data_IF_660511900214
#
_entry.id   IF_660511900214
#
_cell.length_a   1.000
_cell.length_b   1.000
_cell.length_c   1.000
_cell.angle_alpha   90.00
_cell.angle_beta   90.00
_cell.angle_gamma   90.00
#
_symmetry.space_group_name_H-M   'P 1'
#
loop_
_entity.id
_entity.type
_entity.pdbx_description
1 polymer ?
#
# COMPACT_ATOMS: atom_id res chain seq x y z
N UNK A 1 15.21 56.15 -2.38
CA UNK A 1 15.96 55.31 -3.76
C UNK A 1 17.23 54.53 -3.04
N UNK A 2 16.95 52.70 -2.39
CA UNK A 2 16.86 52.42 -4.19
C UNK A 2 16.83 50.95 -3.37
N UNK A 3 15.59 49.83 -3.32
CA UNK A 3 15.38 48.74 -3.13
C UNK A 3 14.84 47.90 -4.34
N UNK A 4 15.66 46.51 -4.85
CA UNK A 4 14.75 46.04 -5.60
C UNK A 4 15.15 46.27 -7.26
N UNK A 5 16.38 45.39 -7.46
CA UNK A 5 16.66 44.72 -8.97
C UNK A 5 17.57 43.22 -8.28
N UNK A 6 17.64 42.19 -8.25
CA UNK A 6 18.11 40.62 -7.90
C UNK A 6 17.11 39.67 -7.76
N UNK A 7 15.74 39.52 -8.50
CA UNK A 7 15.37 37.92 -8.03
C UNK A 7 14.99 37.03 -9.50
N UNK A 8 15.27 37.55 -10.30
CA UNK A 8 15.14 36.25 -11.87
C UNK A 8 15.95 35.35 -12.25
N UNK A 9 17.27 35.43 -11.57
CA UNK A 9 18.08 34.26 -11.54
C UNK A 9 18.12 32.52 -11.38
N UNK A 10 17.76 33.24 -9.59
CA UNK A 10 17.74 32.04 -8.47
C UNK A 10 15.99 31.07 -9.15
N UNK A 11 14.73 31.54 -9.84
CA UNK A 11 13.82 30.48 -10.26
C UNK A 11 14.59 29.73 -11.18
N UNK A 12 15.02 30.63 -11.70
CA UNK A 12 15.53 29.65 -13.30
C UNK A 12 16.26 28.87 -13.08
N UNK A 13 17.36 28.73 -11.93
CA UNK A 13 18.43 27.79 -11.34
C UNK A 13 17.64 26.38 -10.43
N UNK A 14 16.95 26.96 -9.88
CA UNK A 14 15.94 25.61 -9.44
C UNK A 14 14.75 25.24 -10.00
N UNK A 15 14.52 26.09 -11.34
CA UNK A 15 13.58 24.83 -12.44
C UNK A 15 14.63 23.95 -12.94
N UNK A 16 16.22 24.31 -13.56
CA UNK A 16 16.42 22.96 -13.68
C UNK A 16 17.42 22.32 -13.35
N UNK A 17 17.51 22.45 -11.73
CA UNK A 17 17.69 21.42 -10.89
C UNK A 17 17.00 20.67 -10.60
N UNK A 18 15.23 20.97 -10.92
CA UNK A 18 14.43 20.29 -10.50
C UNK A 18 14.15 19.49 -11.67
N UNK A 19 14.39 19.87 -12.57
CA UNK A 19 14.14 18.83 -14.00
C UNK A 19 15.42 17.94 -13.92
N UNK A 20 16.82 17.94 -13.97
CA UNK A 20 17.96 17.18 -13.74
C UNK A 20 17.32 16.12 -12.85
N UNK A 21 16.64 16.48 -11.63
CA UNK A 21 16.50 15.60 -10.52
C UNK A 21 15.32 14.22 -11.19
N UNK A 22 14.60 14.67 -11.57
CA UNK A 22 13.02 14.23 -11.90
C UNK A 22 13.47 12.86 -13.39
N UNK A 23 14.69 13.93 -13.94
CA UNK A 23 15.50 12.75 -14.87
C UNK A 23 16.31 11.62 -14.71
N UNK A 24 16.67 11.67 -13.37
CA UNK A 24 17.74 11.17 -12.69
C UNK A 24 16.93 9.83 -11.99
N UNK A 25 15.97 10.59 -11.29
CA UNK A 25 15.26 9.25 -10.51
C UNK A 25 14.49 9.14 -11.64
N UNK A 26 13.70 9.55 -13.03
CA UNK A 26 13.54 8.16 -14.18
C UNK A 26 14.60 7.40 -14.25
N UNK A 27 15.63 7.54 -15.08
CA UNK A 27 16.52 6.51 -15.41
C UNK A 27 17.01 5.61 -14.16
N UNK A 28 16.94 6.02 -12.71
CA UNK A 28 17.07 5.19 -12.05
C UNK A 28 16.25 4.28 -11.74
N UNK A 29 15.16 4.58 -12.09
CA UNK A 29 14.09 3.70 -11.54
C UNK A 29 13.72 2.70 -12.48
N UNK A 30 14.28 3.23 -13.98
CA UNK A 30 13.84 2.58 -15.42
C UNK A 30 15.43 1.71 -14.94
N UNK A 31 16.47 1.53 -14.85
CA UNK A 31 17.95 1.03 -14.47
C UNK A 31 17.38 -0.18 -13.15
N UNK A 32 16.99 -0.02 -12.30
CA UNK A 32 16.47 -1.04 -11.30
C UNK A 32 15.29 -2.05 -11.83
N UNK A 33 14.21 -1.12 -12.90
CA UNK A 33 13.02 -2.33 -13.33
C UNK A 33 13.87 -3.55 -14.77
N UNK A 34 14.93 -2.52 -15.25
CA UNK A 34 15.70 -3.69 -16.39
C UNK A 34 16.47 -4.00 -15.57
N UNK A 35 17.18 -4.29 -14.52
CA UNK A 35 17.67 -5.39 -13.49
C UNK A 35 16.79 -6.30 -13.32
N UNK A 36 15.73 -5.71 -12.79
CA UNK A 36 14.80 -6.84 -12.24
C UNK A 36 14.13 -7.99 -13.73
N UNK A 37 14.32 -7.39 -14.30
CA UNK A 37 13.37 -8.24 -15.85
C UNK A 37 14.58 -8.64 -16.27
N UNK A 38 15.97 -8.45 -16.29
CA UNK A 38 16.78 -9.29 -16.50
C UNK A 38 17.26 -10.92 -15.80
N UNK A 39 17.07 -10.63 -14.57
CA UNK A 39 17.24 -11.23 -13.56
C UNK A 39 15.89 -12.33 -13.53
N UNK A 40 14.82 -12.02 -13.55
CA UNK A 40 13.47 -12.54 -14.29
C UNK A 40 13.43 -13.47 -14.96
N UNK A 41 14.06 -13.34 -16.45
CA UNK A 41 14.41 -13.53 -17.84
C UNK A 41 15.56 -14.84 -17.72
N UNK A 42 16.55 -14.69 -16.45
CA UNK A 42 18.10 -15.22 -16.25
C UNK A 42 17.30 -16.55 -15.48
N UNK A 43 16.35 -16.19 -14.43
CA UNK A 43 15.16 -17.67 -13.84
C UNK A 43 14.91 -18.10 -14.57
N UNK A 44 14.38 -17.57 -15.58
CA UNK A 44 12.94 -18.57 -16.71
C UNK A 44 14.02 -19.44 -17.27
N UNK A 45 15.12 -18.78 -17.79
CA UNK A 45 16.07 -19.50 -18.97
C UNK A 45 16.32 -20.69 -17.76
N UNK A 46 16.77 -21.20 -16.59
CA UNK A 46 17.40 -21.65 -15.62
C UNK A 46 16.31 -22.73 -15.61
N UNK A 47 15.11 -22.08 -15.41
CA UNK A 47 13.69 -22.88 -14.78
C UNK A 47 13.70 -24.10 -15.84
N UNK A 48 13.57 -23.48 -17.11
CA UNK A 48 13.31 -24.20 -18.99
C UNK A 48 14.55 -25.30 -18.86
N UNK A 49 15.81 -24.72 -18.62
CA UNK A 49 16.53 -25.98 -18.58
C UNK A 49 16.41 -27.32 -17.45
N UNK A 50 16.41 -26.99 -16.25
CA UNK A 50 15.60 -27.38 -15.29
C UNK A 50 14.39 -28.66 -15.63
N UNK A 51 13.18 -28.12 -16.16
CA UNK A 51 12.18 -28.53 -17.00
C UNK A 51 12.25 -29.93 -17.79
N UNK A 52 13.44 -29.29 -18.86
CA UNK A 52 13.78 -29.94 -19.91
C UNK A 52 14.59 -31.21 -19.37
N UNK A 53 15.63 -31.45 -18.33
CA UNK A 53 16.26 -32.38 -17.90
C UNK A 53 15.43 -33.15 -17.13
N UNK A 54 14.58 -33.22 -16.46
CA UNK A 54 13.53 -33.47 -15.45
C UNK A 54 12.39 -34.23 -16.39
N UNK A 55 12.34 -34.11 -17.67
CA UNK A 55 11.03 -34.62 -18.63
C UNK A 55 12.18 -35.47 -19.60
N UNK A 56 13.80 -35.18 -19.64
CA UNK A 56 14.77 -35.90 -20.17
C UNK A 56 14.76 -37.33 -19.79
N UNK A 57 14.79 -37.53 -18.00
CA UNK A 57 15.15 -38.59 -17.18
C UNK A 57 13.88 -39.20 -16.56
N UNK A 58 12.80 -38.90 -16.93
CA UNK A 58 11.24 -39.87 -16.78
C UNK A 58 11.11 -40.96 -17.75
N UNK A 59 12.07 -41.47 -18.32
CA UNK A 59 12.00 -42.44 -19.54
C UNK A 59 13.02 -43.68 -18.66
N UNK A 60 12.73 -43.85 -17.91
CA UNK A 60 13.99 -45.46 -17.16
C UNK A 60 12.85 -45.77 -15.82
N UNK A 61 11.79 -46.77 -16.03
CA UNK A 61 11.66 -48.18 -15.55
C UNK A 61 10.88 -47.92 -13.70
N UNK A 62 9.85 -47.72 -13.94
CA UNK A 62 9.00 -48.53 -12.90
C UNK A 62 9.10 -50.17 -13.03
N UNK A 63 9.74 -50.70 -11.92
CA UNK A 63 10.26 -52.27 -11.87
C UNK A 63 10.30 -52.69 -10.51
N UNK A 64 9.02 -52.43 -9.64
CA UNK A 64 9.03 -53.19 -8.15
C UNK A 64 7.39 -53.96 -8.21
N UNK A 65 7.84 -55.47 -8.56
CA UNK A 65 7.14 -56.22 -8.28
C UNK A 65 7.09 -56.59 -6.55
N UNK A 66 6.45 -56.91 -6.28
CA UNK A 66 5.51 -58.49 -5.53
C UNK A 66 4.25 -57.72 -4.95
N UNK A 67 2.96 -58.68 -5.56
CA UNK A 67 2.45 -59.45 -4.82
C UNK A 67 1.64 -59.07 -3.70
N UNK A 68 0.63 -59.25 -3.20
CA UNK A 68 -0.06 -60.40 -3.47
C UNK A 68 -1.51 -60.47 -3.19
N UNK A 69 -2.78 -61.19 -3.90
CA UNK A 69 -4.22 -61.49 -3.23
C UNK A 69 -5.04 -60.68 -2.56
N UNK A 70 -6.39 -60.85 -3.53
CA UNK A 70 -7.18 -61.45 -2.63
C UNK A 70 -8.80 -60.35 -2.57
N UNK A 71 -10.29 -60.24 -3.15
CA UNK A 71 -11.20 -60.09 -2.60
C UNK A 71 -11.60 -59.10 -2.47
N UNK A 72 -13.22 -58.79 -2.57
CA UNK A 72 -14.41 -59.14 -3.03
C UNK A 72 -15.11 -58.47 -4.08
N UNK A 73 -15.74 -58.69 -4.59
CA UNK A 73 -17.06 -58.47 -5.65
C UNK A 73 -18.23 -58.17 -5.07
N UNK A 74 -18.40 -56.58 -5.35
CA UNK A 74 -19.89 -55.69 -4.28
C UNK A 74 -20.15 -54.97 -5.37
N UNK A 75 -21.72 -55.56 -6.21
CA UNK A 75 -22.50 -54.80 -6.68
C UNK A 75 -22.80 -53.65 -6.80
N UNK A 76 -22.96 -52.90 -7.68
CA UNK A 76 -23.02 -51.56 -7.99
C UNK A 76 -24.54 -51.18 -7.70
N UNK A 77 -24.79 -50.63 -6.88
CA UNK A 77 -26.22 -49.49 -6.93
C UNK A 77 -26.46 -48.41 -7.88
N UNK A 78 -27.49 -48.50 -8.57
CA UNK A 78 -27.37 -46.71 -9.22
C UNK A 78 -27.97 -45.93 -8.16
N UNK A 79 -26.86 -45.19 -7.60
CA UNK A 79 -26.88 -44.14 -6.60
C UNK A 79 -27.47 -43.22 -7.85
N UNK A 80 -28.83 -42.53 -7.61
CA UNK A 80 -29.87 -41.50 -8.41
C UNK A 80 -29.14 -40.68 -8.06
N UNK A 81 -28.31 -39.53 -8.75
CA UNK A 81 -27.76 -38.22 -8.87
C UNK A 81 -28.97 -37.23 -8.32
N UNK A 82 -29.10 -37.32 -6.93
CA UNK A 82 -30.13 -36.11 -7.10
C UNK A 82 -28.92 -34.76 -7.67
N UNK A 83 -29.39 -34.01 -8.41
CA UNK A 83 -29.29 -32.68 -8.45
C UNK A 83 -29.27 -31.81 -7.55
N UNK A 84 -28.46 -31.74 -6.76
CA UNK A 84 -28.73 -30.19 -5.53
C UNK A 84 -28.21 -29.28 -6.68
N UNK A 85 -29.22 -28.38 -6.57
CA UNK A 85 -28.58 -27.20 -7.14
C UNK A 85 -27.97 -26.54 -6.40
N UNK A 86 -26.46 -26.51 -6.82
CA UNK A 86 -26.04 -25.34 -5.33
C UNK A 86 -26.76 -24.25 -6.21
N UNK A 87 -26.98 -23.16 -5.03
CA UNK A 87 -27.55 -21.90 -5.26
C UNK A 87 -26.14 -21.58 -5.36
N UNK A 88 -25.86 -20.60 -6.41
CA UNK A 88 -24.29 -19.52 -6.94
C UNK A 88 -25.01 -18.23 -6.47
N UNK A 89 -25.23 -18.14 -5.23
CA UNK A 89 -25.68 -17.02 -4.54
C UNK A 89 -24.47 -16.37 -4.62
N UNK A 90 -23.78 -15.87 -5.60
CA UNK A 90 -22.94 -14.97 -5.85
C UNK A 90 -23.36 -13.69 -5.10
N UNK A 91 -23.06 -13.45 -4.25
CA UNK A 91 -22.89 -12.27 -3.35
C UNK A 91 -22.10 -11.42 -3.62
N UNK A 92 -22.54 -10.52 -4.89
CA UNK A 92 -21.85 -9.78 -5.51
C UNK A 92 -21.66 -8.51 -4.70
N UNK A 93 -20.68 -8.39 -3.61
CA UNK A 93 -20.74 -7.48 -3.00
C UNK A 93 -19.60 -6.68 -3.46
N UNK A 94 -19.78 -6.11 -4.53
CA UNK A 94 -18.98 -5.58 -5.51
C UNK A 94 -19.24 -3.59 -5.83
N UNK A 95 -19.57 -3.03 -4.85
CA UNK A 95 -19.44 -1.37 -5.59
C UNK A 95 -19.66 -0.57 -3.95
N UNK A 96 -19.01 -0.97 -2.91
CA UNK A 96 -18.81 -0.07 -1.51
C UNK A 96 -16.81 0.23 -1.62
N UNK A 97 -16.05 -0.12 -2.71
CA UNK A 97 -14.94 -0.04 -2.93
C UNK A 97 -14.25 0.72 -3.31
N UNK A 98 -15.29 2.05 -3.78
CA UNK A 98 -14.31 3.08 -4.50
C UNK A 98 -14.09 4.30 -3.44
N UNK A 99 -13.87 4.54 -2.61
CA UNK A 99 -13.40 5.40 -1.77
C UNK A 99 -12.83 5.02 -0.64
N UNK A 100 -11.95 3.89 -0.37
CA UNK A 100 -11.42 3.37 0.99
C UNK A 100 -10.42 3.87 1.18
N UNK A 101 -9.70 4.35 2.51
CA UNK A 101 -8.10 4.51 2.17
C UNK A 101 -7.71 3.55 2.39
N UNK A 102 -5.89 3.58 1.90
CA UNK A 102 -5.30 2.13 1.78
C UNK A 102 -4.93 1.84 3.14
N UNK A 103 -4.76 2.21 4.33
CA UNK A 103 -4.62 2.09 5.91
C UNK A 103 -5.76 3.16 6.47
N UNK A 104 -5.88 1.95 7.70
CA UNK A 104 -7.15 3.11 8.65
C UNK A 104 -6.12 3.20 10.02
N UNK A 105 -6.48 4.18 10.76
CA UNK A 105 -5.39 4.73 11.96
C UNK A 105 -6.11 3.61 12.70
N UNK A 106 -4.28 3.16 13.38
CA UNK A 106 -4.31 2.32 14.10
C UNK A 106 -4.62 2.28 15.75
N UNK A 107 -5.12 3.42 16.08
CA UNK A 107 -6.32 3.78 17.20
C UNK A 107 -7.47 4.23 16.91
N UNK A 108 -8.69 4.37 17.78
CA UNK A 108 -9.77 3.92 18.12
C UNK A 108 -10.07 5.87 17.84
N UNK A 109 -9.25 7.10 18.45
CA UNK A 109 -9.44 7.91 18.66
C UNK A 109 -8.09 8.84 18.15
N UNK A 110 -8.19 9.54 17.19
CA UNK A 110 -6.89 9.97 16.25
C UNK A 110 -6.72 11.61 17.01
N UNK A 111 -5.40 11.44 17.36
CA UNK A 111 -4.96 13.12 18.14
C UNK A 111 -3.13 12.90 17.38
N UNK A 112 -2.99 13.29 16.52
CA UNK A 112 -1.38 13.64 15.80
C UNK A 112 -1.03 14.63 17.01
N UNK A 113 0.29 13.90 17.79
CA UNK A 113 1.21 15.00 18.58
C UNK A 113 2.22 15.23 17.71
N UNK A 114 2.73 14.60 15.94
CA UNK A 114 3.95 14.48 15.37
C UNK A 114 3.60 14.44 13.93
N UNK A 115 3.33 15.10 13.23
CA UNK A 115 3.21 14.76 11.75
C UNK A 115 4.77 13.87 11.13
N UNK A 116 4.32 13.12 10.06
CA UNK A 116 5.82 13.07 9.22
C UNK A 116 6.60 14.08 9.00
N UNK A 117 8.11 13.38 9.11
CA UNK A 117 9.09 14.56 8.45
C UNK A 117 9.77 13.82 7.78
N UNK A 118 9.80 13.42 6.05
CA UNK A 118 10.73 12.90 5.19
C UNK A 118 12.17 13.03 5.90
N UNK A 119 13.00 12.23 5.98
CA UNK A 119 14.58 12.37 6.11
C UNK A 119 15.44 13.37 4.81
N UNK A 120 15.71 14.63 4.66
CA UNK A 120 16.42 14.44 3.17
C UNK A 120 17.12 13.64 2.78
N UNK A 121 18.03 12.52 3.45
CA UNK A 121 18.86 11.14 3.57
C UNK A 121 18.32 10.24 4.04
N UNK A 122 18.77 9.16 3.73
CA UNK A 122 18.39 8.04 4.32
C UNK A 122 18.45 7.93 6.18
N UNK A 123 19.46 8.61 6.39
CA UNK A 123 20.12 8.47 7.61
C UNK A 123 20.06 9.59 8.25
N UNK A 124 19.77 11.00 7.55
CA UNK A 124 19.57 12.37 8.61
C UNK A 124 18.84 12.38 9.48
N UNK A 125 18.31 13.08 9.67
CA UNK A 125 17.63 13.72 11.03
C UNK A 125 16.18 14.06 10.27
N UNK A 126 15.21 13.18 11.18
CA UNK A 126 13.74 12.83 9.80
C UNK A 126 12.61 12.78 11.46
N UNK A 127 11.45 12.65 10.96
CA UNK A 127 10.12 11.63 11.64
C UNK A 127 9.85 10.70 10.78
N UNK A 128 10.19 9.22 10.84
CA UNK A 128 9.85 8.75 10.02
C UNK A 128 8.53 7.58 10.27
N UNK A 129 7.60 8.67 10.68
CA UNK A 129 6.15 7.75 10.67
C UNK A 129 5.71 9.06 11.41
N UNK A 130 4.35 9.07 12.08
CA UNK A 130 3.32 9.60 12.83
C UNK A 130 3.53 9.36 14.35
N UNK A 131 3.05 10.26 15.02
CA UNK A 131 3.13 9.80 16.64
C UNK A 131 1.82 10.66 17.29
N UNK A 132 1.17 9.42 17.71
CA UNK A 132 -0.38 9.33 17.96
C UNK A 132 -0.34 9.19 19.52
N UNK A 133 -1.21 10.07 19.91
CA UNK A 133 -1.51 9.94 21.14
C UNK A 133 -2.56 8.93 21.91
N UNK A 134 -1.70 8.04 22.62
CA UNK A 134 -2.11 6.51 22.84
C UNK A 134 -1.47 6.40 24.48
N UNK A 135 -1.77 6.59 25.38
CA UNK A 135 -1.53 6.38 26.67
C UNK A 135 -1.29 4.91 27.06
N UNK A 136 -0.63 4.41 27.89
CA UNK A 136 -0.06 3.01 28.00
C UNK A 136 -1.65 1.91 28.55
N UNK A 137 -1.12 0.90 27.78
CA UNK A 137 -2.31 0.13 27.65
C UNK A 137 -3.26 0.31 26.49
N UNK A 138 -3.10 1.51 25.53
CA UNK A 138 -4.36 1.63 24.57
C UNK A 138 -4.03 0.46 23.59
N UNK A 139 -5.24 0.26 23.01
CA UNK A 139 -5.92 -1.01 22.14
C UNK A 139 -4.95 -0.48 20.94
N UNK A 140 -4.16 -0.93 20.11
CA UNK A 140 -3.59 -0.81 18.69
C UNK A 140 -4.79 -1.77 17.63
N UNK A 141 -4.92 -1.13 16.52
CA UNK A 141 -6.26 -1.79 15.80
C UNK A 141 -5.16 -1.52 14.12
N UNK A 142 -5.28 -3.18 13.71
CA UNK A 142 -4.51 -3.46 12.57
C UNK A 142 -4.77 -2.54 11.55
N UNK A 143 -4.03 -1.69 10.97
CA UNK A 143 -4.23 -0.48 10.22
C UNK A 143 -4.70 -0.88 8.59
N UNK A 144 -4.64 -2.74 8.10
CA UNK A 144 -4.59 -3.32 6.80
C UNK A 144 -4.65 -4.44 7.49
N UNK A 145 -5.07 -5.94 6.83
CA UNK A 145 -5.18 -6.59 6.25
C UNK A 145 -3.62 -6.99 6.44
N UNK A 146 -2.96 -8.20 7.61
CA UNK A 146 -1.45 -8.46 7.13
C UNK A 146 -1.12 -9.54 8.16
N UNK A 147 0.17 -9.56 8.57
CA UNK A 147 0.87 -10.41 8.92
C UNK A 147 2.29 -9.73 10.38
N UNK A 148 1.80 -10.37 11.62
CA UNK A 148 2.40 -10.39 12.53
C UNK A 148 4.06 -10.58 11.93
N UNK A 149 5.19 -9.73 12.11
CA UNK A 149 6.32 -9.68 10.94
C UNK A 149 7.29 -10.02 12.52
N UNK A 150 7.24 -8.93 13.53
CA UNK A 150 8.17 -8.94 13.95
C UNK A 150 7.36 -8.26 15.57
N UNK A 151 7.71 -8.49 17.01
CA UNK A 151 7.43 -9.25 17.96
C UNK A 151 8.83 -8.77 18.92
N UNK A 152 9.48 -7.38 19.97
CA UNK A 152 10.27 -7.47 20.85
C UNK A 152 10.69 -5.95 20.69
N UNK A 153 12.77 -6.44 20.99
CA UNK A 153 12.84 -5.56 21.27
C UNK A 153 14.12 -4.68 20.25
N UNK A 154 14.05 -3.39 19.94
CA UNK A 154 14.77 -2.62 18.64
C UNK A 154 15.26 -1.49 19.29
N UNK A 155 16.63 -1.62 19.02
CA UNK A 155 17.48 -0.41 20.26
C UNK A 155 16.79 0.18 21.33
N UNK A 156 16.64 -0.75 22.70
CA UNK A 156 15.85 -0.42 23.77
C UNK A 156 14.64 -0.09 23.96
N UNK A 157 13.85 0.00 22.60
CA UNK A 157 12.20 0.52 22.57
C UNK A 157 11.49 -1.15 21.81
N UNK A 158 10.42 -1.27 22.63
CA UNK A 158 9.63 -2.42 22.34
C UNK A 158 8.95 -1.89 21.10
N UNK A 159 8.84 -3.16 19.71
CA UNK A 159 8.12 -2.49 18.84
C UNK A 159 7.55 -3.52 18.60
N UNK A 160 5.94 -3.50 17.61
CA UNK A 160 5.47 -4.71 16.96
C UNK A 160 5.57 -3.79 15.39
N UNK A 161 5.80 -4.82 14.83
CA UNK A 161 5.44 -4.86 13.49
C UNK A 161 4.30 -5.69 12.28
N UNK A 162 3.69 -5.29 11.46
CA UNK A 162 2.71 -5.92 10.90
C UNK A 162 3.45 -6.10 9.47
N UNK A 163 3.41 -7.09 8.24
CA UNK A 163 3.58 -6.72 7.14
C UNK A 163 1.94 -7.14 6.69
N UNK A 164 2.05 -5.71 5.34
CA UNK A 164 0.85 -5.99 4.31
C UNK A 164 1.41 -5.62 3.12
N UNK A 165 1.36 -6.63 2.78
CA UNK A 165 1.95 -7.35 1.54
C UNK A 165 3.37 -6.84 1.62
N UNK A 166 3.55 -5.58 0.79
CA UNK A 166 5.17 -4.99 0.38
C UNK A 166 5.41 -3.57 1.45
N UNK A 167 4.34 -3.29 2.11
CA UNK A 167 4.57 -2.22 3.08
C UNK A 167 4.59 -2.89 4.45
N UNK A 168 5.66 -2.27 5.24
CA UNK A 168 6.10 -2.43 7.23
C UNK A 168 4.98 -1.53 7.38
N UNK A 169 4.17 -2.08 9.04
CA UNK A 169 3.82 -1.06 9.72
C UNK A 169 4.76 -1.62 10.77
N UNK A 170 5.06 -0.38 11.28
CA UNK A 170 5.57 -0.48 12.89
C UNK A 170 5.79 -0.02 13.86
N UNK A 171 5.05 -0.24 15.12
CA UNK A 171 4.54 0.60 16.38
C UNK A 171 6.11 0.55 17.44
N UNK A 172 5.79 1.56 17.89
CA UNK A 172 6.55 1.79 19.46
C UNK A 172 6.53 3.12 19.83
N UNK A 173 5.89 2.65 21.48
CA UNK A 173 5.94 1.39 22.33
C UNK A 173 4.71 0.68 22.02
N UNK A 174 5.35 -0.31 21.62
CA UNK A 174 3.81 -1.43 21.89
C UNK A 174 4.47 -3.04 22.34
N UNK A 175 3.49 -3.70 22.48
CA UNK A 175 3.52 -5.05 22.78
C UNK A 175 2.64 -5.80 22.16
N UNK A 176 2.81 -7.06 22.01
CA UNK A 176 1.25 -8.17 22.00
C UNK A 176 1.84 -9.51 22.06
N UNK A 177 0.26 -10.39 22.83
CA UNK A 177 0.50 -11.70 22.90
C UNK A 177 0.75 -12.57 21.45
N UNK A 178 0.25 -12.41 21.04
CA UNK A 178 -0.06 -12.60 19.47
C UNK A 178 1.82 -12.52 18.91
N UNK A 179 1.74 -13.92 18.53
CA UNK A 179 3.01 -15.39 17.85
C UNK A 179 3.58 -14.40 16.46
N UNK A 180 4.54 -14.04 16.18
CA UNK A 180 5.04 -13.86 14.80
C UNK A 180 4.28 -14.75 13.52
N UNK A 181 4.17 -14.32 12.66
CA UNK A 181 3.29 -14.94 11.98
C UNK A 181 1.68 -15.39 11.98
N UNK A 182 1.15 -14.65 12.93
CA UNK A 182 -0.23 -14.68 13.36
C UNK A 182 -0.82 -13.29 12.04
N UNK A 183 -1.79 -13.76 11.59
CA UNK A 183 -2.63 -12.91 10.50
C UNK A 183 -3.55 -12.22 11.18
N UNK A 184 -3.78 -11.01 11.24
CA UNK A 184 -4.38 -9.61 11.51
C UNK A 184 -5.51 -9.11 10.51
N UNK A 185 -6.32 -8.60 10.88
CA UNK A 185 -7.60 -8.46 9.48
C UNK A 185 -7.15 -6.88 9.97
N UNK A 186 -7.78 -5.95 8.85
CA UNK A 186 -8.22 -4.50 9.50
C UNK A 186 -9.08 -4.37 10.25
N UNK A 187 -9.17 -3.63 11.61
CA UNK A 187 -9.32 -3.08 12.24
C UNK A 187 -9.33 -4.34 13.62
N UNK A 188 -8.72 -4.83 13.46
CA UNK A 188 -8.90 -6.44 14.60
C UNK A 188 -7.32 -5.56 15.33
N UNK A 189 -7.93 -5.65 17.00
CA UNK A 189 -6.86 -5.29 18.02
C UNK A 189 -6.01 -6.55 17.70
N UNK A 190 -4.50 -6.48 17.76
CA UNK A 190 -3.41 -6.93 17.26
C UNK A 190 -2.66 -6.52 18.75
N UNK A 191 -1.83 -5.36 19.55
CA UNK A 191 -1.26 -5.24 20.39
C UNK A 191 -1.48 -4.21 21.10
N UNK A 192 -1.21 -3.75 22.54
CA UNK A 192 -1.23 -3.02 22.75
C UNK A 192 -0.14 -1.82 23.31
N UNK A 193 -0.17 -0.51 23.22
CA UNK A 193 0.82 0.87 23.61
C UNK A 193 1.06 0.29 25.01
N UNK A 194 2.75 -0.06 24.98
CA UNK A 194 3.47 0.13 26.38
C UNK A 194 4.70 -0.70 26.16
N UNK A 195 5.27 -1.19 26.98
CA UNK A 195 6.74 -1.41 27.11
C UNK A 195 7.84 -0.04 27.13
N UNK A 196 9.05 -0.32 26.60
CA UNK A 196 10.05 0.89 26.83
C UNK A 196 9.96 1.29 25.59
N UNK A 197 10.02 2.86 25.81
CA UNK A 197 10.73 3.55 24.59
C UNK A 197 10.96 4.88 25.52
N UNK A 198 12.64 5.52 24.41
CA UNK A 198 13.24 6.88 24.54
C UNK A 198 11.76 7.94 24.03
N UNK A 199 10.81 7.59 23.34
CA UNK A 199 9.98 8.40 22.46
C UNK A 199 8.75 9.14 23.68
N UNK A 200 8.69 10.06 23.17
CA UNK A 200 7.40 11.00 23.59
C UNK A 200 6.64 10.33 24.92
N UNK A 201 7.68 10.74 25.86
CA UNK A 201 7.58 10.00 27.20
C UNK A 201 5.85 9.53 27.73
N UNK A 202 6.06 8.16 26.92
CA UNK A 202 5.23 7.00 26.60
C UNK A 202 3.65 7.49 27.05
N UNK A 203 3.24 8.71 26.27
CA UNK A 203 2.12 9.26 26.04
C UNK A 203 1.80 9.13 24.43
N UNK A 204 2.44 8.68 24.17
CA UNK A 204 2.49 8.00 22.34
C UNK A 204 2.84 7.23 21.89
N UNK A 205 2.05 6.46 20.33
CA UNK A 205 2.35 5.59 19.75
C UNK A 205 3.32 6.47 18.69
N UNK A 206 4.08 5.89 18.33
CA UNK A 206 4.88 6.46 17.28
C UNK A 206 4.39 4.86 15.83
N UNK A 207 4.01 5.16 14.90
CA UNK A 207 3.21 4.59 13.84
C UNK A 207 3.69 4.73 12.75
N UNK A 208 5.27 4.12 11.72
CA UNK A 208 5.91 4.07 11.03
C UNK A 208 5.17 2.81 9.58
N UNK A 209 5.35 3.66 8.54
CA UNK A 209 5.47 2.76 7.41
C UNK A 209 6.65 2.62 6.70
N UNK A 210 7.00 1.67 6.06
CA UNK A 210 8.12 1.54 5.37
C UNK A 210 7.88 0.50 4.11
N UNK A 211 8.42 0.87 2.82
CA UNK A 211 8.37 -0.14 1.08
C UNK A 211 9.51 0.13 1.59
N UNK A 212 9.95 -1.56 0.97
CA UNK A 212 11.76 -2.03 1.05
C UNK A 212 12.35 -2.04 1.94
N UNK A 213 13.87 -1.79 1.86
CA UNK A 213 14.52 -1.39 2.55
C UNK A 213 14.85 0.22 3.46
N UNK A 214 14.27 1.45 2.27
CA UNK A 214 14.97 2.00 2.50
C UNK A 214 13.58 3.30 2.52
N UNK A 215 12.70 2.85 1.96
CA UNK A 215 11.43 4.09 1.37
C UNK A 215 10.57 3.98 2.54
N UNK A 216 10.84 5.06 3.09
CA UNK A 216 9.82 5.43 4.47
C UNK A 216 8.79 6.45 3.79
N UNK A 217 7.31 6.08 4.08
CA UNK A 217 5.84 6.37 3.19
C UNK A 217 5.34 7.14 5.12
N UNK A 218 4.39 7.98 4.29
CA UNK A 218 4.02 9.33 5.48
C UNK A 218 2.30 8.22 5.72
N UNK A 219 2.48 7.95 6.80
CA UNK A 219 1.31 7.01 7.18
C UNK A 219 0.09 7.99 6.69
N UNK A 220 0.35 9.30 7.32
CA UNK A 220 -1.11 10.62 7.19
C UNK A 220 -1.58 9.92 5.93
N UNK A 221 -1.09 10.50 4.78
CA UNK A 221 -1.31 10.51 3.06
C UNK A 221 -1.99 9.04 2.61
N UNK A 222 -1.57 7.68 3.91
CA UNK A 222 -2.26 6.60 3.47
C UNK A 222 -3.33 6.00 3.88
N UNK A 223 -3.62 7.24 5.13
CA UNK A 223 -4.96 7.50 5.94
C UNK A 223 -6.45 8.21 4.77
N UNK A 224 -5.77 8.92 4.26
CA UNK A 224 -6.40 10.24 3.57
C UNK A 224 -7.57 8.86 2.64
N UNK A 225 -8.75 8.98 2.68
CA UNK A 225 -9.11 8.80 1.21
C UNK A 225 -9.51 10.01 0.22
N UNK A 226 -8.93 9.20 -0.94
CA UNK A 226 -8.45 10.16 -2.45
C UNK A 226 -9.35 10.08 -2.97
N UNK A 227 -9.91 11.23 -3.42
CA UNK A 227 -10.96 11.92 -4.56
C UNK A 227 -10.20 11.81 -5.53
N UNK A 228 -10.64 11.02 -6.72
CA UNK A 228 -9.72 11.44 -7.70
C UNK A 228 -10.27 11.68 -8.90
N UNK A 229 -10.74 13.47 -8.64
CA UNK A 229 -11.53 14.04 -9.63
C UNK A 229 -10.64 14.25 -11.01
N UNK A 230 -11.19 14.37 -12.29
CA UNK A 230 -10.45 14.76 -13.57
C UNK A 230 -11.10 15.83 -13.59
N UNK A 231 -9.76 16.59 -14.10
CA UNK A 231 -9.73 17.59 -14.87
C UNK A 231 -10.47 17.76 -15.88
N UNK A 232 -11.42 18.25 -16.65
CA UNK A 232 -12.42 18.48 -17.45
C UNK A 232 -11.12 18.63 -18.57
N UNK A 233 -10.73 17.87 -19.61
CA UNK A 233 -9.67 18.27 -21.00
C UNK A 233 -10.58 18.81 -21.83
N UNK A 234 -10.73 20.29 -21.83
CA UNK A 234 -11.06 21.12 -23.21
C UNK A 234 -10.14 20.66 -24.38
N UNK A 235 -10.50 20.26 -25.49
CA UNK A 235 -10.44 19.57 -26.52
C UNK A 235 -10.42 21.06 -27.02
N UNK A 236 -9.09 22.00 -27.45
CA UNK A 236 -9.33 22.71 -28.28
C UNK A 236 -9.43 21.99 -30.03
N UNK A 237 -10.83 21.77 -29.93
CA UNK A 237 -11.71 21.58 -31.27
C UNK A 237 -11.86 23.23 -31.97
N UNK A 238 -10.87 23.32 -32.80
CA UNK A 238 -10.89 23.88 -34.27
C UNK A 238 -12.15 24.33 -34.77
N UNK A 239 -12.79 25.25 -33.93
CA UNK A 239 -13.67 25.99 -34.54
C UNK A 239 -13.70 26.05 -36.16
N UNK A 240 -14.35 25.57 -36.59
CA UNK A 240 -14.48 25.75 -38.31
C UNK A 240 -16.08 26.72 -37.97
N UNK A 241 -15.18 27.83 -38.44
CA UNK A 241 -16.45 29.11 -38.60
C UNK A 241 -17.70 28.68 -39.25
N UNK A 242 -18.75 28.76 -38.20
CA UNK A 242 -20.02 29.02 -39.20
C UNK A 242 -20.46 30.67 -38.45
N UNK A 243 -20.21 31.59 -38.66
CA UNK A 243 -21.19 32.65 -38.36
C UNK A 243 -22.69 33.00 -38.67
N UNK A 244 -23.41 33.42 -37.48
CA UNK A 244 -24.77 33.87 -36.96
C UNK A 244 -24.95 32.89 -36.33
N UNK A 245 -25.23 33.08 -35.21
CA UNK A 245 -26.95 33.82 -34.52
C UNK A 245 -26.63 34.59 -33.08
N UNK A 246 -27.79 35.45 -33.20
CA UNK A 246 -27.93 36.74 -32.52
C UNK A 246 -27.48 37.01 -31.47
N UNK A 247 -27.31 38.29 -31.11
CA UNK A 247 -26.77 39.20 -29.98
C UNK A 247 -28.85 39.95 -29.51
N UNK A 248 -28.86 39.09 -29.11
CA UNK A 248 -30.11 40.07 -28.16
C UNK A 248 -29.63 40.46 -26.20
N UNK A 249 -29.40 41.46 -25.97
CA UNK A 249 -29.20 41.54 -24.57
C UNK A 249 -30.41 40.95 -23.48
N UNK A 250 -30.41 40.80 -22.13
CA UNK A 250 -31.56 41.24 -21.39
C UNK A 250 -30.68 41.86 -20.35
N UNK A 251 -30.34 42.90 -19.62
CA UNK A 251 -30.07 43.86 -18.14
C UNK A 251 -31.52 42.90 -17.65
N UNK A 252 -31.04 42.55 -16.54
CA UNK A 252 -32.33 42.88 -15.10
C UNK A 252 -31.38 42.47 -14.01
N UNK A 253 -30.38 43.88 -13.51
CA UNK A 253 -31.37 44.41 -12.36
C UNK A 253 -31.15 43.87 -10.55
N UNK A 254 -30.56 44.74 -9.79
CA UNK A 254 -30.42 44.72 -8.86
C UNK A 254 -31.81 44.33 -7.74
N UNK A 255 -31.70 44.09 -6.41
CA UNK A 255 -32.44 44.20 -5.40
C UNK A 255 -31.67 44.28 -4.44
N UNK A 256 -31.77 45.15 -3.49
CA UNK A 256 -31.35 45.43 -1.75
C UNK A 256 -32.67 44.52 -1.11
N UNK A 257 -32.39 44.31 0.13
CA UNK A 257 -32.66 44.45 1.62
C UNK A 257 -31.80 43.64 2.44
N UNK A 258 -31.18 44.78 3.13
CA UNK A 258 -31.71 45.23 4.18
C UNK A 258 -32.34 44.44 5.20
N UNK A 259 -31.64 43.25 6.31
CA UNK A 259 -31.73 43.92 7.81
C UNK A 259 -30.78 43.85 8.76
#
# INVERSE_FOLDING_TARGET
>A
MNRHIGRCGECHDQSRARKTRFEYERRRVQEERLRALTSALAIFAVMVVLLTCILATGAGQERYMLADERKDCGTATPIAFTALAVDMSVSSSSDESRCQSVFDWPVAQVSLEQEFRRPPTTWSAGHRGVDLLAEEGTALLAPADGVVSFAGVVAGKDVVSVRHGTILSSFEPATTDLKVGTSVRRGEGFAVTGGGSDHCGNRCVHWGLRRGADDYLDPGAYTARTVISLKAHRSTGRLTDDSTFFSTGSLYNARRSIT
#
